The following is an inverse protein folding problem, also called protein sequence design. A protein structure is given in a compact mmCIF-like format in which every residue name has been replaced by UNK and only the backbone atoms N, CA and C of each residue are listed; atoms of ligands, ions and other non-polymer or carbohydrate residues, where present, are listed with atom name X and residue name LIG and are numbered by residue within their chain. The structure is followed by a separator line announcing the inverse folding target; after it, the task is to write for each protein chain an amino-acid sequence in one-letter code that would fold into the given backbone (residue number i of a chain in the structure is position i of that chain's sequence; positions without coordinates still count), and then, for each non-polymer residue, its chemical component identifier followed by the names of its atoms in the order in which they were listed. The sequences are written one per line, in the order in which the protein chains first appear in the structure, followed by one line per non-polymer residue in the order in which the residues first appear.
data_IF_765976997706
#
_entry.id   IF_765976997706
#
_cell.length_a   1.000
_cell.length_b   1.000
_cell.length_c   1.000
_cell.angle_alpha   90.00
_cell.angle_beta   90.00
_cell.angle_gamma   90.00
#
_symmetry.space_group_name_H-M   'P 1'
#
loop_
_entity.id
_entity.type
_entity.pdbx_description
1 polymer ?
#
# COMPACT_ATOMS: atom_id res chain seq x y z
N UNK A 1 -25.04 8.65 23.13
CA UNK A 1 -24.19 8.17 21.85
C UNK A 1 -23.05 7.45 22.95
N UNK A 2 -22.83 5.89 22.58
CA UNK A 2 -21.92 5.17 23.04
C UNK A 2 -20.59 5.06 22.07
N UNK A 3 -19.57 5.31 22.62
CA UNK A 3 -18.56 5.59 21.14
C UNK A 3 -17.90 4.51 21.29
N UNK A 4 -17.41 3.95 20.67
CA UNK A 4 -16.52 2.07 20.56
C UNK A 4 -15.30 2.68 20.27
N UNK A 5 -14.75 1.84 21.28
CA UNK A 5 -13.14 2.08 21.71
C UNK A 5 -12.73 0.47 20.99
N UNK A 6 -11.78 0.44 19.84
CA UNK A 6 -11.60 -0.28 19.22
C UNK A 6 -9.74 0.18 19.53
N UNK A 7 -9.33 -1.48 20.09
CA UNK A 7 -8.08 -1.49 20.86
C UNK A 7 -6.88 -2.00 19.23
N UNK A 8 -5.83 -1.74 18.71
CA UNK A 8 -5.31 -1.92 17.84
C UNK A 8 -5.22 -3.65 17.73
N UNK A 9 -5.62 -4.00 18.63
CA UNK A 9 -5.82 -5.81 18.41
C UNK A 9 -7.57 -6.10 18.02
N UNK A 10 -8.23 -5.39 18.01
CA UNK A 10 -9.67 -5.23 17.92
C UNK A 10 -10.00 -5.31 16.13
N UNK A 11 -8.69 -4.11 15.79
CA UNK A 11 -8.53 -3.27 14.24
C UNK A 11 -7.99 -4.72 13.62
N UNK A 12 -7.15 -5.61 13.80
CA UNK A 12 -6.47 -6.45 13.29
C UNK A 12 -7.28 -7.86 13.27
N UNK A 13 -8.34 -8.02 14.18
CA UNK A 13 -9.59 -8.80 14.14
C UNK A 13 -10.21 -8.58 13.28
N UNK A 14 -10.57 -7.63 13.04
CA UNK A 14 -11.47 -6.63 12.11
C UNK A 14 -10.87 -6.85 10.48
N UNK A 15 -10.07 -6.14 10.33
CA UNK A 15 -9.00 -6.08 9.09
C UNK A 15 -8.13 -7.16 9.23
N UNK A 16 -7.66 -8.29 8.63
CA UNK A 16 -6.29 -9.17 8.52
C UNK A 16 -5.46 -8.43 7.37
N UNK A 17 -5.26 -7.08 6.95
CA UNK A 17 -4.77 -6.98 6.59
C UNK A 17 -3.73 -5.42 6.90
N UNK A 18 -4.10 -5.34 8.23
CA UNK A 18 -3.45 -4.58 9.49
C UNK A 18 -2.71 -5.60 10.30
N UNK A 19 -1.75 -6.12 9.42
CA UNK A 19 -0.96 -7.13 9.90
C UNK A 19 -0.01 -6.74 11.16
N UNK A 20 -0.04 -7.18 12.13
CA UNK A 20 1.16 -6.46 13.21
C UNK A 20 0.18 -5.50 13.69
N UNK A 21 -1.17 -5.09 13.52
CA UNK A 21 -1.78 -3.84 13.74
C UNK A 21 -1.07 -2.69 13.20
N UNK A 22 -0.89 -2.79 11.84
CA UNK A 22 -0.12 -1.64 10.90
C UNK A 22 -1.27 -1.22 9.85
N UNK A 23 -1.67 0.07 10.25
CA UNK A 23 -2.23 0.19 8.55
C UNK A 23 -1.71 1.11 7.16
N UNK A 24 -0.64 1.19 7.47
CA UNK A 24 0.64 1.24 6.48
C UNK A 24 1.34 0.50 5.92
N UNK A 25 1.11 -0.64 6.43
CA UNK A 25 2.09 -1.67 5.36
C UNK A 25 3.66 -1.59 6.21
N UNK A 26 4.12 -1.26 6.60
CA UNK A 26 5.48 -1.18 7.32
C UNK A 26 5.56 0.55 7.99
N UNK A 27 7.20 0.20 8.85
CA UNK A 27 7.45 1.99 9.08
C UNK A 27 7.81 2.87 8.09
N UNK A 28 7.40 4.40 8.04
CA UNK A 28 7.73 5.31 7.05
C UNK A 28 8.79 5.88 7.25
N UNK A 29 9.73 5.20 7.63
CA UNK A 29 11.05 5.26 7.63
C UNK A 29 11.70 6.00 5.94
N UNK A 30 12.34 6.28 5.68
CA UNK A 30 12.91 7.04 4.08
C UNK A 30 13.41 5.06 3.22
N UNK A 31 14.03 4.38 4.34
CA UNK A 31 14.36 3.16 3.31
C UNK A 31 13.16 2.28 3.15
N UNK A 32 12.47 1.83 4.10
CA UNK A 32 11.26 1.29 3.96
C UNK A 32 10.28 1.56 3.05
N UNK A 33 10.26 2.92 3.06
CA UNK A 33 9.21 3.68 2.40
C UNK A 33 9.55 3.94 1.08
N UNK A 34 10.20 3.88 0.59
CA UNK A 34 10.82 4.09 -0.96
C UNK A 34 11.80 2.86 -1.79
N UNK A 35 12.47 2.22 -1.00
CA UNK A 35 13.15 1.29 -1.78
C UNK A 35 13.05 -0.08 -0.95
N UNK A 36 12.46 -0.55 -0.06
CA UNK A 36 12.41 -1.73 0.68
C UNK A 36 10.78 -2.32 0.37
N UNK A 37 9.82 -1.43 -0.79
CA UNK A 37 9.08 -1.33 -0.83
C UNK A 37 8.83 -2.91 -2.36
N UNK A 38 8.13 -3.18 -2.64
CA UNK A 38 7.82 -4.01 -3.75
C UNK A 38 8.60 -3.52 -5.00
N UNK A 39 8.55 -4.10 -6.08
CA UNK A 39 9.39 -4.08 -7.37
C UNK A 39 10.32 -2.44 -7.65
N UNK A 40 10.38 -1.96 -5.88
CA UNK A 40 11.61 -0.34 -5.92
C UNK A 40 13.11 -0.98 -7.13
N UNK A 41 13.29 -2.12 -6.28
CA UNK A 41 14.62 -2.80 -6.95
C UNK A 41 14.45 -2.57 -8.67
N UNK A 42 13.46 -3.29 -8.82
CA UNK A 42 13.28 -3.91 -10.47
C UNK A 42 12.78 -2.58 -11.66
N UNK A 43 12.16 -1.88 -10.77
CA UNK A 43 11.66 -1.26 -11.91
C UNK A 43 11.46 0.51 -11.23
N UNK A 44 12.01 0.78 -10.33
CA UNK A 44 12.04 2.27 -9.19
C UNK A 44 11.00 2.46 -8.41
N UNK A 45 11.25 3.72 -7.44
CA UNK A 45 10.35 3.77 -6.40
C UNK A 45 8.61 3.73 -6.37
N UNK A 46 8.10 3.91 -7.75
CA UNK A 46 6.54 3.90 -8.21
C UNK A 46 6.04 3.00 -9.03
N UNK A 47 6.98 1.88 -8.64
CA UNK A 47 6.30 0.97 -9.70
C UNK A 47 5.42 -0.18 -9.55
N UNK A 48 4.14 -0.34 -9.77
CA UNK A 48 2.89 -1.22 -9.12
C UNK A 48 2.63 -2.65 -10.42
N UNK A 49 4.10 -2.67 -11.75
CA UNK A 49 3.55 -3.75 -12.04
C UNK A 49 4.18 -4.75 -11.28
N UNK A 50 3.34 -5.81 -11.40
CA UNK A 50 4.07 -7.19 -10.54
C UNK A 50 4.84 -8.39 -11.64
N UNK A 51 4.83 -9.49 -11.48
CA UNK A 51 6.12 -10.51 -12.66
C UNK A 51 4.79 -10.98 -13.13
N UNK A 52 3.60 -10.62 -12.51
CA UNK A 52 2.60 -11.91 -13.59
C UNK A 52 1.59 -10.46 -14.82
N UNK A 53 2.01 -10.61 -16.37
CA UNK A 53 1.32 -9.80 -16.96
C UNK A 53 0.08 -9.30 -16.95
N UNK A 54 -0.09 -7.80 -16.73
CA UNK A 54 -1.69 -7.15 -16.43
C UNK A 54 -1.93 -7.51 -15.32
N UNK A 55 -0.98 -7.56 -14.47
CA UNK A 55 -1.53 -8.07 -12.82
C UNK A 55 -0.63 -6.94 -12.21
N UNK A 56 -1.49 -5.77 -11.41
CA UNK A 56 -0.58 -4.60 -10.82
C UNK A 56 -0.89 -4.95 -9.35
N UNK A 57 -0.37 -4.59 -8.43
CA UNK A 57 -0.24 -3.74 -6.89
C UNK A 57 -0.36 -2.84 -6.70
N UNK A 58 -1.14 -1.82 -5.90
CA UNK A 58 -1.53 -0.82 -5.34
C UNK A 58 -2.07 -0.61 -3.77
N UNK A 59 -2.09 1.01 -3.62
CA UNK A 59 -2.16 0.92 -1.98
C UNK A 59 -1.13 1.09 -1.23
N UNK A 60 -0.96 0.87 0.13
CA UNK A 60 -0.44 1.08 1.61
C UNK A 60 1.19 0.19 1.30
N UNK A 61 1.20 -0.71 0.96
CA UNK A 61 2.45 -1.88 0.24
C UNK A 61 3.18 -0.79 -0.76
N UNK A 62 2.84 -0.22 -1.61
CA UNK A 62 3.89 0.70 -2.75
C UNK A 62 3.60 2.02 -2.47
N UNK A 63 5.20 2.63 -3.46
CA UNK A 63 4.48 3.88 -3.36
C UNK A 63 4.28 4.41 -4.45
N UNK A 64 3.51 5.78 -4.45
CA UNK A 64 3.11 6.47 -3.38
C UNK A 64 2.16 5.50 -2.61
N UNK A 65 1.62 5.53 -1.46
CA UNK A 65 0.33 4.80 -1.13
C UNK A 65 -0.24 4.75 0.29
N UNK A 66 0.63 4.77 1.41
CA UNK A 66 0.21 5.21 2.59
C UNK A 66 -1.14 5.85 2.46
N UNK A 67 -1.74 5.60 3.81
CA UNK A 67 -3.05 6.77 3.78
C UNK A 67 -4.65 6.72 2.70
N UNK A 68 -4.94 7.73 2.72
CA UNK A 68 -6.51 7.68 2.14
C UNK A 68 -6.51 8.44 0.56
N UNK A 69 -4.88 8.89 0.15
CA UNK A 69 -5.00 9.78 -0.98
C UNK A 69 -5.12 8.84 -2.38
N UNK A 70 -5.19 7.41 -2.13
CA UNK A 70 -5.47 6.50 -3.45
C UNK A 70 -4.74 7.00 -4.81
N UNK A 71 -2.97 7.95 -4.84
CA UNK A 71 -1.99 7.86 -5.77
C UNK A 71 -1.86 6.62 -6.38
N UNK A 72 -1.28 5.40 -5.72
CA UNK A 72 -0.61 4.25 -6.59
C UNK A 72 -2.04 3.77 -7.49
N UNK A 73 -3.20 3.61 -7.19
CA UNK A 73 -4.30 3.45 -7.76
C UNK A 73 -4.64 4.34 -9.16
N UNK A 74 -3.65 5.71 -8.74
CA UNK A 74 -4.33 6.92 -9.94
C UNK A 74 -3.21 6.76 -10.80
N UNK A 75 -1.62 6.51 -10.45
CA UNK A 75 -0.73 6.63 -11.42
C UNK A 75 -0.97 4.78 -12.53
N UNK A 76 -1.37 3.53 -11.92
CA UNK A 76 -1.49 2.38 -12.51
C UNK A 76 -3.15 2.90 -13.56
N UNK A 77 -4.12 3.39 -13.07
CA UNK A 77 -5.23 3.55 -13.99
C UNK A 77 -4.82 4.70 -15.42
N UNK A 78 -3.77 5.74 -14.77
CA UNK A 78 -3.69 6.29 -16.73
C UNK A 78 -2.27 5.92 -17.12
N UNK A 79 -1.67 5.04 -16.62
CA UNK A 79 -0.90 3.71 -17.09
C UNK A 79 -1.88 3.24 -18.05
N UNK A 80 -2.65 2.58 -17.13
CA UNK A 80 -3.88 1.64 -18.32
C UNK A 80 -4.08 2.57 -19.31
N UNK A 81 -4.90 3.74 -19.43
CA UNK A 81 -5.55 4.14 -19.88
C UNK A 81 -4.45 4.56 -21.25
N UNK A 82 -3.10 4.76 -21.16
CA UNK A 82 -2.40 5.33 -22.68
C UNK A 82 -2.09 4.31 -23.29
N UNK A 83 -2.53 2.93 -22.71
CA UNK A 83 -2.63 1.81 -23.63
C UNK A 83 -3.98 1.19 -24.37
#
# INVERSE_FOLDING_TARGET
MLVALHSPADLQALNCNLVGRDPYSGICSPDQFFWLRPFASSQGTRAHQTFVSNVFHIGASTHPGSGLAGTSGYLVARQLARR
#
